data_IF_660512701901
#
_entry.id   IF_660512701901
#
_cell.length_a   1.000
_cell.length_b   1.000
_cell.length_c   1.000
_cell.angle_alpha   90.00
_cell.angle_beta   90.00
_cell.angle_gamma   90.00
#
_symmetry.space_group_name_H-M   'P 1'
#
loop_
_entity.id
_entity.type
_entity.pdbx_description
1 polymer ?
#
# COMPACT_ATOMS: atom_id res chain seq x y z
N UNK A 1 19.66 15.60 -27.83
CA UNK A 1 17.79 15.98 -27.49
C UNK A 1 16.95 14.86 -27.11
N UNK A 2 15.96 15.14 -25.50
CA UNK A 2 15.56 14.81 -24.76
C UNK A 2 14.84 13.45 -26.23
N UNK A 3 14.79 12.13 -26.05
CA UNK A 3 13.73 11.30 -27.11
C UNK A 3 12.37 11.97 -26.31
N UNK A 4 11.35 11.87 -26.83
CA UNK A 4 10.01 12.34 -26.05
C UNK A 4 9.77 10.96 -25.79
N UNK A 5 9.35 10.81 -24.39
CA UNK A 5 8.59 9.80 -23.87
C UNK A 5 7.24 9.05 -24.46
N UNK A 6 7.07 7.98 -24.24
CA UNK A 6 6.47 7.17 -24.79
C UNK A 6 6.08 5.79 -23.90
N UNK A 7 5.18 5.06 -23.30
CA UNK A 7 4.56 4.49 -22.82
C UNK A 7 5.80 2.86 -22.65
N UNK A 8 6.09 2.71 -23.76
CA UNK A 8 7.62 1.91 -24.10
C UNK A 8 8.93 2.76 -23.99
N UNK A 9 9.66 3.60 -23.89
CA UNK A 9 10.49 4.32 -23.48
C UNK A 9 11.84 3.41 -22.77
N UNK A 10 11.01 2.70 -21.48
CA UNK A 10 11.88 2.13 -20.38
C UNK A 10 12.40 1.08 -21.16
N UNK A 11 12.07 0.30 -22.24
CA UNK A 11 12.70 -0.55 -22.99
C UNK A 11 14.16 -0.56 -23.68
N UNK A 12 14.58 0.78 -23.57
CA UNK A 12 15.78 1.14 -24.16
C UNK A 12 16.77 1.27 -22.75
N UNK A 13 16.05 1.21 -21.72
CA UNK A 13 16.78 1.22 -20.00
C UNK A 13 17.57 -0.44 -19.15
N UNK A 14 18.42 -0.28 -18.29
CA UNK A 14 18.83 -1.46 -17.56
C UNK A 14 16.96 -1.74 -16.87
N UNK A 15 17.02 -3.11 -17.17
CA UNK A 15 15.69 -3.38 -16.30
C UNK A 15 16.07 -4.73 -14.93
N UNK A 16 15.84 -4.62 -14.03
CA UNK A 16 15.63 -4.62 -13.12
C UNK A 16 14.57 -6.22 -12.42
N UNK A 17 14.45 -7.14 -11.80
CA UNK A 17 13.11 -8.29 -11.50
C UNK A 17 12.21 -8.61 -12.76
N UNK A 18 12.77 -8.37 -13.72
CA UNK A 18 11.79 -8.26 -15.46
C UNK A 18 12.38 -9.67 -15.12
N UNK A 19 10.58 -11.04 -15.70
CA UNK A 19 10.72 -12.18 -15.96
C UNK A 19 11.02 -11.79 -17.31
N UNK A 20 12.18 -13.22 -17.48
CA UNK A 20 12.19 -13.92 -19.18
C UNK A 20 11.55 -14.60 -19.39
N UNK A 21 10.10 -14.38 -20.46
CA UNK A 21 9.23 -14.91 -20.92
C UNK A 21 10.12 -16.10 -22.72
N UNK A 22 9.31 -17.25 -21.92
CA UNK A 22 10.17 -18.42 -23.46
C UNK A 22 9.76 -18.32 -24.94
N UNK A 23 9.12 -16.65 -24.84
CA UNK A 23 8.10 -16.49 -26.02
C UNK A 23 7.83 -14.65 -26.16
N UNK A 24 8.84 -14.45 -26.83
CA UNK A 24 8.27 -12.75 -27.13
C UNK A 24 7.23 -12.24 -27.59
N UNK A 25 7.16 -12.80 -28.61
CA UNK A 25 5.68 -12.63 -29.41
C UNK A 25 4.65 -13.28 -28.55
N UNK A 26 4.67 -14.08 -27.91
CA UNK A 26 3.12 -14.08 -27.15
C UNK A 26 3.17 -12.64 -26.09
N UNK A 27 4.33 -12.59 -25.77
CA UNK A 27 4.20 -11.60 -24.68
C UNK A 27 3.54 -9.92 -25.29
N UNK A 28 3.92 -10.00 -26.63
CA UNK A 28 4.06 -8.27 -27.07
C UNK A 28 2.49 -9.04 -27.52
N UNK A 29 1.95 -9.63 -28.00
CA UNK A 29 0.28 -10.24 -28.50
C UNK A 29 -0.64 -9.88 -27.26
N UNK A 30 0.23 -10.18 -26.27
CA UNK A 30 -0.71 -10.20 -24.76
C UNK A 30 -0.88 -8.69 -24.20
N UNK A 31 0.22 -7.99 -24.47
CA UNK A 31 0.45 -6.47 -24.04
C UNK A 31 -0.67 -5.85 -25.08
N UNK A 32 -0.66 -5.71 -26.66
CA UNK A 32 -1.63 -5.48 -27.87
C UNK A 32 -2.72 -5.75 -27.28
N UNK A 33 -3.24 -6.86 -27.00
CA UNK A 33 -4.57 -7.69 -26.18
C UNK A 33 -5.22 -6.17 -25.07
N UNK A 34 -4.24 -5.94 -24.01
CA UNK A 34 -4.31 -5.71 -22.95
C UNK A 34 -4.59 -3.75 -22.80
N UNK A 35 -4.21 -3.62 -23.96
CA UNK A 35 -4.00 -1.87 -24.46
C UNK A 35 -5.32 -1.75 -25.14
N UNK A 36 -6.12 -3.18 -25.57
CA UNK A 36 -7.43 -2.85 -25.92
C UNK A 36 -8.72 -2.64 -25.04
N UNK A 37 -8.59 -2.92 -24.27
CA UNK A 37 -8.89 -3.43 -22.87
C UNK A 37 -9.46 -1.92 -21.91
N UNK A 38 -10.91 -1.97 -21.65
CA UNK A 38 -10.89 -0.92 -20.38
C UNK A 38 -9.96 -0.45 -19.19
N UNK A 39 -9.83 0.79 -19.25
CA UNK A 39 -9.40 1.35 -18.44
C UNK A 39 -9.47 0.47 -16.47
N UNK A 40 -8.59 0.18 -16.02
CA UNK A 40 -9.06 -0.19 -14.57
C UNK A 40 -9.78 1.24 -13.91
N UNK A 41 -9.17 2.59 -13.61
CA UNK A 41 -9.41 3.84 -12.92
C UNK A 41 -9.36 4.21 -14.15
N UNK A 42 -9.74 5.73 -13.30
CA UNK A 42 -9.90 7.10 -14.64
C UNK A 42 -8.81 8.22 -14.21
N UNK A 43 -7.99 9.13 -15.16
CA UNK A 43 -7.09 10.04 -15.13
C UNK A 43 -7.63 10.85 -13.69
N UNK A 44 -9.32 11.16 -13.78
CA UNK A 44 -9.49 11.96 -13.01
C UNK A 44 -10.07 11.07 -11.40
N UNK A 45 -10.14 10.24 -11.01
CA UNK A 45 -9.53 9.43 -10.08
C UNK A 45 -8.30 9.42 -9.48
N UNK A 46 -7.51 9.65 -10.31
CA UNK A 46 -5.48 9.67 -9.86
C UNK A 46 -5.44 11.12 -9.46
N UNK A 47 -6.09 12.12 -10.25
CA UNK A 47 -5.78 13.56 -10.06
C UNK A 47 -6.62 14.02 -8.88
N UNK A 48 -7.86 13.39 -8.43
CA UNK A 48 -8.47 13.68 -6.62
C UNK A 48 -7.62 13.19 -5.98
N UNK A 49 -6.97 12.06 -6.07
CA UNK A 49 -6.06 11.25 -4.89
C UNK A 49 -4.73 12.23 -4.76
N UNK A 50 -4.17 12.94 -6.03
CA UNK A 50 -3.49 13.60 -5.65
C UNK A 50 -3.41 14.85 -5.53
N UNK A 51 -4.73 15.51 -5.07
CA UNK A 51 -5.00 16.56 -4.33
C UNK A 51 -5.43 16.16 -3.18
N UNK A 52 -5.88 14.95 -2.84
CA UNK A 52 -5.82 14.90 -1.21
C UNK A 52 -4.62 14.14 -0.69
N UNK A 53 -3.43 13.53 -1.44
CA UNK A 53 -2.16 12.85 -0.68
C UNK A 53 -1.77 14.50 -1.02
N UNK A 54 -1.71 15.79 -1.26
CA UNK A 54 -1.48 17.20 -0.77
C UNK A 54 -1.89 18.00 0.07
N UNK A 55 -2.80 17.32 0.80
CA UNK A 55 -3.10 18.21 1.87
C UNK A 55 -2.58 17.28 3.09
N UNK A 56 -2.31 16.10 2.50
CA UNK A 56 -1.43 15.02 3.53
C UNK A 56 -0.31 15.66 3.48
N UNK A 57 0.56 15.66 2.52
CA UNK A 57 1.88 16.15 2.42
C UNK A 57 2.00 18.03 3.30
N UNK A 58 0.85 18.68 3.63
CA UNK A 58 0.65 19.95 4.29
C UNK A 58 0.25 19.62 5.79
N UNK A 59 0.19 17.96 6.23
CA UNK A 59 -0.27 17.99 7.44
C UNK A 59 -1.84 18.41 7.79
N UNK A 60 -2.18 18.11 6.74
CA UNK A 60 -3.86 18.48 6.96
C UNK A 60 -5.23 17.12 6.62
N UNK A 61 -4.20 15.78 6.38
CA UNK A 61 -4.81 14.40 6.41
C UNK A 61 -3.82 13.60 6.88
N UNK A 62 -3.85 12.58 6.88
CA UNK A 62 -3.47 11.52 6.78
C UNK A 62 -3.77 10.19 6.15
N UNK A 63 -2.48 9.50 5.42
CA UNK A 63 -2.41 8.30 4.58
C UNK A 63 -2.53 6.97 5.58
N UNK A 64 -3.34 6.53 4.75
CA UNK A 64 -3.85 5.14 5.22
C UNK A 64 -3.50 4.18 3.83
N UNK A 65 -2.64 3.41 3.63
CA UNK A 65 -2.66 2.62 2.64
C UNK A 65 -2.15 1.33 3.27
N UNK A 66 -2.94 0.24 2.73
CA UNK A 66 -2.78 -1.75 3.44
C UNK A 66 -3.35 -2.12 2.58
N UNK A 67 -3.19 -3.29 2.52
CA UNK A 67 -3.12 -4.56 2.04
C UNK A 67 -2.99 -5.67 1.70
N UNK A 68 -2.88 -5.88 0.41
CA UNK A 68 -2.25 -7.54 0.44
C UNK A 68 -0.17 -7.45 0.20
N UNK A 69 0.34 -8.34 -0.08
CA UNK A 69 1.92 -8.68 0.09
C UNK A 69 2.01 -9.11 -1.30
N UNK A 70 1.29 -9.51 -2.03
CA UNK A 70 0.75 -9.85 -3.28
C UNK A 70 -0.29 -10.73 -3.60
N UNK A 71 -1.24 -10.08 -4.18
CA UNK A 71 -2.32 -10.90 -4.66
C UNK A 71 -2.03 -11.96 -4.80
N UNK A 72 -2.96 -13.58 -4.63
CA UNK A 72 -2.94 -14.21 -5.09
C UNK A 72 -4.34 -14.76 -6.04
N UNK A 73 -4.66 -15.43 -7.19
CA UNK A 73 -5.52 -16.00 -7.87
C UNK A 73 -6.02 -16.87 -7.10
N UNK A 74 -5.71 -17.87 -6.51
CA UNK A 74 -6.51 -18.39 -5.24
C UNK A 74 -7.16 -17.82 -4.27
N UNK A 75 -6.99 -16.45 -4.04
CA UNK A 75 -7.25 -16.01 -3.01
C UNK A 75 -8.39 -15.36 -3.46
N UNK A 76 -8.71 -14.82 -4.38
CA UNK A 76 -9.57 -14.30 -5.40
C UNK A 76 -11.22 -14.53 -4.94
N UNK A 77 -11.90 -14.55 -4.17
CA UNK A 77 -13.29 -14.33 -3.41
C UNK A 77 -13.74 -13.03 -2.65
N UNK A 78 -14.56 -13.23 -3.03
CA UNK A 78 -15.77 -11.70 -2.86
C UNK A 78 -15.99 -11.42 -1.08
N UNK A 79 -16.04 -12.31 -0.54
CA UNK A 79 -15.48 -12.43 1.07
C UNK A 79 -14.23 -11.96 1.40
N UNK A 80 -13.34 -12.29 0.96
CA UNK A 80 -11.91 -11.87 1.10
C UNK A 80 -11.82 -10.23 0.87
N UNK A 81 -11.90 -9.73 -0.30
CA UNK A 81 -12.39 -8.64 -0.66
C UNK A 81 -13.17 -7.86 0.00
N UNK A 82 -14.34 -8.20 0.62
CA UNK A 82 -15.03 -7.57 1.37
C UNK A 82 -14.56 -7.75 2.95
N UNK A 83 -13.73 -8.45 3.15
CA UNK A 83 -13.10 -8.34 4.25
C UNK A 83 -11.67 -7.61 4.24
N UNK A 84 -11.54 -7.71 3.56
CA UNK A 84 -10.23 -6.59 3.45
C UNK A 84 -10.59 -5.35 3.12
N UNK A 85 -11.46 -4.52 3.26
CA UNK A 85 -12.02 -3.13 2.64
C UNK A 85 -12.53 -3.07 4.00
N UNK A 86 -13.07 -4.14 4.81
CA UNK A 86 -14.02 -3.58 6.28
C UNK A 86 -13.01 -3.16 6.86
N UNK A 87 -11.95 -4.07 7.17
CA UNK A 87 -10.62 -3.88 8.47
C UNK A 87 -10.00 -2.27 7.75
N UNK A 88 -9.83 -2.33 6.55
CA UNK A 88 -8.94 -0.77 6.18
C UNK A 88 -10.32 0.38 6.40
N UNK A 89 -11.61 0.33 6.38
CA UNK A 89 -12.64 0.97 6.96
C UNK A 89 -12.54 1.62 8.54
N UNK A 90 -12.91 -0.10 8.86
CA UNK A 90 -12.56 0.38 10.47
C UNK A 90 -11.27 1.11 10.88
N UNK A 91 -10.27 0.71 10.54
CA UNK A 91 -8.79 1.25 10.78
C UNK A 91 -8.90 2.89 10.30
N UNK A 92 -9.09 3.17 9.38
CA UNK A 92 -9.96 4.55 8.62
C UNK A 92 -10.49 5.42 10.03
N UNK A 93 -11.66 4.78 10.39
CA UNK A 93 -12.82 5.65 11.40
C UNK A 93 -11.83 5.72 12.45
N UNK A 94 -11.48 4.75 13.04
CA UNK A 94 -10.41 4.99 14.11
C UNK A 94 -9.12 6.32 14.18
N UNK A 95 -8.52 5.85 13.07
CA UNK A 95 -7.87 6.96 12.71
C UNK A 95 -7.91 8.34 12.49
N UNK A 96 -8.68 8.22 12.07
CA UNK A 96 -9.91 10.11 11.90
C UNK A 96 -10.10 10.61 13.15
N UNK A 97 -10.46 9.84 13.87
CA UNK A 97 -10.90 9.83 15.63
C UNK A 97 -9.56 10.25 15.98
N UNK A 98 -8.74 9.93 16.01
CA UNK A 98 -7.41 9.82 16.39
C UNK A 98 -6.64 11.23 16.12
N UNK A 99 -6.83 10.91 15.04
CA UNK A 99 -5.96 12.43 14.17
C UNK A 99 -7.08 13.25 14.37
N UNK A 100 -7.74 13.56 14.28
CA UNK A 100 -9.32 14.25 13.78
C UNK A 100 -8.53 15.25 12.89
N UNK A 101 -8.51 14.73 11.74
CA UNK A 101 -7.89 14.84 10.08
C UNK A 101 -8.44 14.18 10.03
N UNK A 102 -8.74 14.25 8.09
CA UNK A 102 -9.22 13.07 6.95
C UNK A 102 -7.92 11.95 6.86
N UNK A 103 -8.51 10.87 6.76
CA UNK A 103 -7.86 9.79 6.37
C UNK A 103 -7.93 9.58 4.93
N UNK A 104 -7.19 9.64 4.18
CA UNK A 104 -6.85 8.67 2.60
C UNK A 104 -6.71 7.66 2.89
N UNK A 105 -7.61 7.19 1.89
CA UNK A 105 -7.66 5.53 2.00
C UNK A 105 -7.44 4.67 0.63
N UNK A 106 -5.89 3.72 0.71
CA UNK A 106 -4.99 3.33 -0.34
C UNK A 106 -5.14 2.29 -0.38
N UNK A 107 -5.88 1.14 -0.50
CA UNK A 107 -6.00 -0.52 -0.97
C UNK A 107 -4.32 -0.95 -1.66
N UNK A 108 -3.84 -1.89 -1.17
CA UNK A 108 -2.63 -2.44 -2.00
C UNK A 108 -3.25 -3.63 -2.49
N UNK A 109 -4.31 -3.90 -3.50
CA UNK A 109 -5.52 -4.47 -4.03
C UNK A 109 -5.83 -3.92 -5.41
N UNK A 110 -6.45 -5.21 -6.13
CA UNK A 110 -6.85 -5.07 -7.56
C UNK A 110 -5.27 -4.60 -8.57
N UNK A 111 -4.50 -5.01 -7.98
CA UNK A 111 -3.21 -4.84 -9.15
C UNK A 111 -2.14 -5.68 -8.66
N UNK A 112 -1.62 -5.76 -7.27
CA UNK A 112 -0.46 -6.27 -6.29
C UNK A 112 -0.25 -7.75 -6.32
N UNK A 113 0.03 -7.93 -7.90
CA UNK A 113 0.29 -9.65 -8.10
C UNK A 113 1.59 -10.00 -8.38
N UNK A 114 2.46 -8.88 -8.22
CA UNK A 114 3.98 -8.92 -8.61
C UNK A 114 4.58 -8.72 -7.45
N UNK A 115 5.98 -9.33 -7.14
CA UNK A 115 6.90 -8.87 -6.18
C UNK A 115 8.18 -9.20 -6.49
N UNK A 116 9.34 -8.54 -6.44
CA UNK A 116 10.58 -8.17 -6.70
C UNK A 116 10.91 -9.56 -5.20
N UNK A 117 11.31 -10.63 -5.74
CA UNK A 117 12.71 -11.49 -4.88
C UNK A 117 13.59 -11.07 -4.97
N UNK A 118 14.41 -11.49 -3.41
CA UNK A 118 16.47 -11.33 -3.37
C UNK A 118 16.90 -12.32 -3.69
N UNK A 119 16.55 -13.39 -4.60
CA UNK A 119 17.07 -14.53 -5.32
C UNK A 119 15.78 -14.83 -6.75
N UNK A 120 16.61 -14.57 -7.52
CA UNK A 120 15.80 -15.25 -9.18
C UNK A 120 15.72 -16.87 -8.81
N UNK A 121 16.34 -17.67 -7.86
CA UNK A 121 16.34 -18.99 -7.78
C UNK A 121 16.23 -19.44 -6.55
N UNK A 122 15.30 -20.26 -6.49
CA UNK A 122 14.99 -20.95 -5.14
C UNK A 122 15.12 -22.47 -5.50
N UNK A 123 15.28 -22.55 -4.21
CA UNK A 123 15.74 -24.35 -3.70
C UNK A 123 15.48 -24.64 -2.61
N UNK A 124 14.46 -26.07 -3.06
CA UNK A 124 13.89 -26.79 -2.01
C UNK A 124 14.34 -28.23 -2.44
N UNK A 125 14.79 -29.18 -0.60
CA UNK A 125 15.59 -30.18 -0.64
C UNK A 125 16.34 -30.56 -2.20
N UNK A 126 17.27 -29.60 -2.56
CA UNK A 126 18.37 -29.52 -3.47
C UNK A 126 17.82 -29.79 -4.75
N UNK A 127 16.03 -29.30 -5.17
CA UNK A 127 16.04 -28.82 -6.37
C UNK A 127 15.96 -27.16 -6.30
N UNK A 128 16.63 -26.80 -7.26
CA UNK A 128 16.60 -25.46 -7.71
C UNK A 128 15.56 -25.30 -8.70
N UNK A 129 14.97 -24.09 -8.74
CA UNK A 129 13.80 -23.57 -9.83
C UNK A 129 13.48 -21.28 -9.75
N UNK A 130 13.28 -21.15 -10.96
CA UNK A 130 12.81 -19.81 -10.58
C UNK A 130 12.02 -19.88 -8.95
N UNK A 131 12.60 -18.30 -8.95
CA UNK A 131 11.47 -17.83 -7.35
C UNK A 131 9.86 -17.92 -8.06
N UNK A 132 9.09 -17.83 -7.22
CA UNK A 132 8.05 -17.47 -7.72
C UNK A 132 7.73 -15.51 -7.23
N UNK A 133 7.34 -15.29 -8.72
CA UNK A 133 7.26 -13.63 -8.80
C UNK A 133 6.33 -12.92 -8.52
N UNK A 134 5.16 -13.54 -7.75
CA UNK A 134 3.67 -13.35 -7.96
C UNK A 134 3.37 -13.90 -9.45
N UNK A 135 1.68 -13.78 -8.96
CA UNK A 135 1.07 -14.74 -9.63
C UNK A 135 0.45 -14.34 -11.80
N UNK A 136 1.06 -12.87 -11.23
CA UNK A 136 0.95 -12.44 -13.01
C UNK A 136 2.00 -12.74 -13.81
N UNK A 137 2.51 -13.43 -12.87
CA UNK A 137 4.02 -13.82 -13.85
C UNK A 137 4.53 -15.20 -13.57
N UNK A 138 4.14 -16.23 -12.79
CA UNK A 138 4.34 -17.09 -12.34
C UNK A 138 3.67 -18.39 -11.28
N UNK A 139 3.40 -19.78 -11.47
CA UNK A 139 3.13 -20.19 -10.57
C UNK A 139 3.82 -20.42 -8.57
N UNK A 140 2.18 -20.40 -8.22
CA UNK A 140 3.55 -20.54 -6.48
C UNK A 140 3.96 -21.76 -6.37
N UNK A 141 3.32 -22.94 -7.01
CA UNK A 141 3.82 -24.43 -6.77
C UNK A 141 5.31 -24.74 -6.91
N UNK A 142 5.98 -25.40 -6.42
CA UNK A 142 7.17 -25.77 -6.33
C UNK A 142 7.50 -26.92 -7.89
N UNK A 143 7.09 -26.52 -8.70
CA UNK A 143 7.80 -27.43 -10.59
C UNK A 143 7.89 -26.31 -11.14
N UNK A 144 8.66 -27.42 -12.32
CA UNK A 144 9.40 -26.58 -13.06
C UNK A 144 7.95 -26.10 -14.49
N UNK A 145 7.13 -26.47 -14.51
CA UNK A 145 5.96 -25.94 -15.30
C UNK A 145 5.44 -24.33 -14.35
N UNK A 146 5.18 -24.04 -13.22
CA UNK A 146 4.28 -23.61 -12.58
C UNK A 146 5.36 -22.19 -12.65
N UNK A 147 6.17 -22.66 -12.34
CA UNK A 147 7.41 -21.40 -12.79
C UNK A 147 7.97 -20.79 -13.80
N UNK A 148 7.62 -21.40 -14.98
CA UNK A 148 7.98 -20.44 -15.91
C UNK A 148 7.11 -19.96 -15.72
N UNK A 149 7.08 -17.97 -16.55
CA UNK A 149 7.00 -16.97 -17.11
C UNK A 149 5.82 -17.07 -17.73
N UNK A 150 4.34 -16.95 -17.87
CA UNK A 150 2.90 -17.09 -18.75
C UNK A 150 2.51 -15.57 -18.75
N UNK A 151 2.87 -15.51 -20.31
CA UNK A 151 2.16 -13.73 -20.07
C UNK A 151 0.43 -13.66 -20.27
N UNK A 152 0.04 -14.57 -20.13
CA UNK A 152 -1.65 -14.76 -20.16
C UNK A 152 -2.38 -14.55 -18.62
N UNK A 153 -1.04 -14.75 -18.03
CA UNK A 153 -1.58 -14.45 -16.30
C UNK A 153 -1.31 -13.17 -16.25
N UNK A 154 -0.78 -12.38 -17.09
CA UNK A 154 -1.52 -10.71 -17.35
C UNK A 154 -3.09 -10.43 -17.38
N UNK A 155 -3.75 -11.23 -17.84
CA UNK A 155 -4.72 -11.02 -18.70
C UNK A 155 -5.51 -11.52 -17.91
N UNK A 156 -5.64 -12.76 -16.94
CA UNK A 156 -5.92 -13.02 -15.91
C UNK A 156 -6.16 -11.80 -14.75
N UNK A 157 -4.67 -11.44 -13.98
CA UNK A 157 -4.77 -10.67 -13.17
C UNK A 157 -5.43 -9.11 -13.67
N UNK A 158 -5.69 -8.50 -14.65
CA UNK A 158 -6.24 -7.42 -15.03
C UNK A 158 -8.17 -8.22 -15.47
N UNK A 159 -8.31 -9.38 -15.26
CA UNK A 159 -9.73 -9.81 -15.20
C UNK A 159 -10.19 -9.77 -13.46
N UNK A 160 -9.15 -9.93 -12.76
CA UNK A 160 -9.70 -10.23 -11.62
C UNK A 160 -9.87 -8.82 -10.62
N UNK A 161 -8.38 -7.84 -11.09
CA UNK A 161 -8.48 -6.74 -10.35
C UNK A 161 -9.84 -5.42 -11.05
N UNK A 162 -10.03 -6.06 -12.84
CA UNK A 162 -11.65 -5.57 -12.80
C UNK A 162 -12.90 -5.77 -11.79
N UNK A 163 -12.84 -6.97 -11.68
CA UNK A 163 -14.15 -7.56 -10.81
C UNK A 163 -13.72 -7.18 -9.61
N UNK A 164 -12.45 -7.04 -8.88
CA UNK A 164 -12.12 -6.40 -7.75
C UNK A 164 -12.65 -4.94 -7.58
N UNK A 165 -12.32 -4.46 -7.86
CA UNK A 165 -12.31 -2.94 -8.24
C UNK A 165 -14.11 -2.62 -8.82
N UNK A 166 -14.98 -3.20 -9.25
CA UNK A 166 -16.17 -3.28 -9.59
C UNK A 166 -16.84 -3.46 -7.97
N UNK A 167 -16.70 -4.46 -7.42
CA UNK A 167 -16.80 -4.82 -6.37
C UNK A 167 -16.60 -3.69 -4.79
N UNK A 168 -15.45 -3.15 -5.05
CA UNK A 168 -15.03 -1.83 -3.93
C UNK A 168 -15.63 -0.92 -3.73
N UNK A 169 -15.82 -0.57 -5.54
CA UNK A 169 -16.92 0.51 -6.10
C UNK A 169 -18.27 0.51 -5.18
N UNK A 170 -19.01 -1.19 -5.58
CA UNK A 170 -19.78 -0.74 -5.15
C UNK A 170 -19.88 -0.57 -3.28
N UNK A 171 -19.07 -1.11 -2.68
CA UNK A 171 -18.96 -1.42 -1.15
C UNK A 171 -19.02 0.04 -0.99
N UNK A 172 -18.18 0.71 -1.81
CA UNK A 172 -17.62 2.38 -0.70
C UNK A 172 -18.65 3.41 -1.16
N UNK A 173 -19.74 3.08 -2.11
CA UNK A 173 -20.87 3.95 -2.55
C UNK A 173 -22.49 3.30 -2.40
N UNK A 174 -22.48 1.94 -1.93
CA UNK A 174 -23.62 1.55 -1.88
C UNK A 174 -24.19 1.16 -0.51
N UNK A 175 -23.69 2.41 0.41
CA UNK A 175 -24.18 2.10 1.72
C UNK A 175 -23.05 0.86 2.42
N UNK A 176 -22.34 -0.05 2.07
CA UNK A 176 -21.56 -0.17 3.26
C UNK A 176 -20.53 -0.12 3.61
N UNK A 177 -20.09 1.24 3.64
CA UNK A 177 -19.27 2.25 4.15
C UNK A 177 -19.32 2.90 5.16
N UNK A 178 -21.17 3.04 5.50
CA UNK A 178 -21.90 3.69 6.68
C UNK A 178 -21.36 3.38 7.70
N UNK A 179 -20.53 4.86 8.29
CA UNK A 179 -19.78 5.08 9.55
C UNK A 179 -20.48 4.21 10.99
N UNK A 180 -21.85 4.20 11.18
CA UNK A 180 -22.39 3.24 11.97
C UNK A 180 -22.33 1.96 11.93
N UNK A 181 -22.20 1.49 10.55
CA UNK A 181 -22.22 -0.06 10.66
C UNK A 181 -20.59 -0.25 10.79
N UNK A 182 -19.48 0.48 10.37
CA UNK A 182 -17.73 0.49 10.77
C UNK A 182 -17.79 0.77 11.86
N UNK A 183 -18.85 1.46 12.86
CA UNK A 183 -18.28 1.45 14.42
C UNK A 183 -18.77 0.15 14.58
N UNK A 184 -20.06 -0.57 14.33
CA UNK A 184 -20.70 -1.72 15.05
C UNK A 184 -19.80 -2.62 14.86
N UNK A 185 -18.94 -2.89 13.24
CA UNK A 185 -18.02 -3.83 13.29
C UNK A 185 -16.77 -3.97 14.62
N UNK A 186 -16.31 -1.97 14.49
CA UNK A 186 -15.28 -2.30 15.50
C UNK A 186 -15.53 -2.54 16.98
N UNK A 187 -17.15 -2.66 17.52
CA UNK A 187 -17.67 -2.96 19.09
C UNK A 187 -17.14 -4.43 18.63
N UNK A 188 -17.83 -5.09 17.67
CA UNK A 188 -17.88 -6.35 17.52
C UNK A 188 -16.06 -7.13 17.58
N UNK A 189 -15.53 -6.22 16.86
CA UNK A 189 -14.06 -6.53 17.25
C UNK A 189 -13.27 -6.25 18.58
N UNK A 190 -14.16 -5.59 20.00
CA UNK A 190 -14.10 -5.10 20.85
C UNK A 190 -14.14 -6.52 22.10
N UNK A 191 -15.16 -6.76 21.53
CA UNK A 191 -16.21 -8.03 22.36
C UNK A 191 -15.36 -9.45 22.30
N UNK A 192 -14.93 -9.14 21.44
CA UNK A 192 -14.03 -10.99 20.68
C UNK A 192 -12.97 -11.02 21.15
N UNK A 193 -11.99 -9.68 20.88
CA UNK A 193 -10.32 -9.42 21.08
C UNK A 193 -10.15 -9.73 22.07
N UNK A 194 -8.99 -10.49 22.66
CA UNK A 194 -8.21 -10.77 24.06
C UNK A 194 -7.99 -9.17 24.49
N UNK A 195 -7.48 -8.30 23.49
CA UNK A 195 -6.62 -7.18 23.91
C UNK A 195 -8.06 -6.05 24.34
N UNK A 196 -9.08 -6.11 23.42
CA UNK A 196 -10.56 -5.19 23.50
C UNK A 196 -10.78 -4.44 24.35
N UNK A 197 -10.46 -4.59 25.62
CA UNK A 197 -11.05 -4.12 26.68
C UNK A 197 -10.19 -2.90 26.20
N UNK A 198 -8.48 -2.83 25.84
CA UNK A 198 -8.04 -1.77 26.38
C UNK A 198 -8.58 -0.57 25.02
N UNK A 199 -9.12 -0.80 24.62
CA UNK A 199 -9.49 -0.08 23.37
C UNK A 199 -10.83 0.01 23.28
N UNK A 200 -11.77 -0.37 24.37
CA UNK A 200 -13.03 0.29 24.78
C UNK A 200 -13.52 1.34 24.92
N UNK A 201 -12.70 1.94 25.47
CA UNK A 201 -12.72 4.18 25.50
C UNK A 201 -13.28 4.38 24.44
N UNK A 202 -12.01 4.36 23.63
CA UNK A 202 -11.55 5.09 22.44
C UNK A 202 -12.92 4.52 21.29
N UNK A 203 -13.65 3.22 21.46
CA UNK A 203 -14.16 2.78 20.91
C UNK A 203 -15.65 4.11 21.23
N UNK A 204 -16.07 3.72 22.62
CA UNK A 204 -16.78 4.16 23.03
C UNK A 204 -16.96 5.77 22.48
N UNK A 205 -15.89 6.60 22.59
CA UNK A 205 -15.94 7.99 22.28
C UNK A 205 -16.01 8.61 20.55
N UNK A 206 -16.01 7.32 20.29
CA UNK A 206 -16.80 7.54 18.21
C UNK A 206 -18.09 7.19 18.51
N UNK A 207 -18.30 6.59 19.40
CA UNK A 207 -19.86 5.82 19.78
C UNK A 207 -20.55 7.65 19.72
N UNK A 208 -20.40 8.17 21.00
CA UNK A 208 -21.00 9.04 21.03
C UNK A 208 -20.45 10.61 20.51
N UNK A 209 -19.42 10.44 19.45
CA UNK A 209 -19.90 11.29 18.51
C UNK A 209 -20.46 10.97 17.14
N UNK A 210 -20.80 10.06 16.96
CA UNK A 210 -21.56 9.25 15.86
C UNK A 210 -23.27 9.52 16.49
N UNK A 211 -23.49 9.33 18.04
CA UNK A 211 -24.65 9.64 17.77
C UNK A 211 -24.64 11.15 18.39
N UNK A 212 -23.98 12.16 18.59
CA UNK A 212 -24.11 13.61 18.26
C UNK A 212 -24.40 14.06 17.00
N UNK A 213 -23.78 13.56 15.77
CA UNK A 213 -24.05 13.73 14.68
C UNK A 213 -25.39 13.85 14.21
N UNK A 214 -25.82 12.45 14.84
CA UNK A 214 -27.28 11.96 14.55
C UNK A 214 -28.42 12.72 15.16
N UNK A 215 -28.39 13.11 16.61
CA UNK A 215 -29.49 14.13 16.76
C UNK A 215 -29.39 15.55 16.76
N UNK A 216 -28.01 16.15 15.93
CA UNK A 216 -28.21 17.38 14.88
C UNK A 216 -28.39 17.03 13.58
N UNK A 217 -29.11 15.67 13.13
CA UNK A 217 -29.76 15.77 11.74
C UNK A 217 -28.85 15.15 10.76
N UNK A 218 -27.57 15.01 11.29
CA UNK A 218 -26.63 14.17 10.58
C UNK A 218 -26.57 12.48 10.25
N UNK A 219 -27.46 12.21 9.16
CA UNK A 219 -27.44 11.06 9.52
C UNK A 219 -26.78 10.37 7.87
N UNK A 220 -26.78 9.63 7.44
CA UNK A 220 -26.47 8.41 6.14
C UNK A 220 -27.48 8.79 4.74
N UNK A 221 -28.32 9.14 5.36
CA UNK A 221 -30.02 9.33 4.40
C UNK A 221 -29.65 11.00 3.75
N UNK A 222 -28.49 11.39 4.17
CA UNK A 222 -29.05 13.11 3.93
C UNK A 222 -27.48 13.40 4.08
N UNK A 223 -26.58 13.41 4.32
CA UNK A 223 -24.68 13.33 4.67
C UNK A 223 -24.24 12.58 3.75
N UNK A 224 -23.59 12.67 2.42
CA UNK A 224 -22.70 11.26 1.58
C UNK A 224 -21.52 11.31 1.77
N UNK A 225 -20.96 11.34 3.37
CA UNK A 225 -19.75 11.64 3.82
C UNK A 225 -19.87 10.33 5.07
N UNK A 226 -21.09 10.20 5.92
CA UNK A 226 -21.37 9.16 6.72
C UNK A 226 -21.83 8.08 5.69
N UNK A 227 -21.79 7.25 4.70
CA UNK A 227 -22.95 6.83 4.14
C UNK A 227 -21.51 6.27 2.87
N UNK A 228 -20.69 7.15 2.39
CA UNK A 228 -19.83 6.92 1.15
C UNK A 228 -18.52 7.25 1.49
N UNK A 229 -17.98 6.59 1.10
CA UNK A 229 -15.97 7.08 1.36
C UNK A 229 -15.18 7.02 -0.22
N UNK A 230 -14.43 7.79 -0.39
CA UNK A 230 -13.52 7.70 -1.05
C UNK A 230 -12.74 6.42 -0.84
N UNK A 231 -12.11 5.82 -1.81
CA UNK A 231 -11.19 4.84 -1.78
C UNK A 231 -10.66 4.28 -3.11
N UNK A 232 -9.20 4.49 -3.05
CA UNK A 232 -7.92 3.98 -4.00
C UNK A 232 -7.08 2.83 -4.06
N UNK A 233 -6.87 2.42 -5.08
CA UNK A 233 -5.94 1.12 -5.39
C UNK A 233 -4.69 1.45 -5.18
N UNK A 234 -3.44 0.51 -5.19
CA UNK A 234 -2.14 0.64 -5.66
C UNK A 234 -1.79 -0.66 -5.62
N UNK A 235 -0.51 -0.06 -6.56
CA UNK A 235 0.31 -1.78 -6.53
C UNK A 235 2.00 -1.34 -7.40
N UNK A 236 2.70 -2.12 -6.76
CA UNK A 236 4.06 -1.91 -7.49
C UNK A 236 4.48 -2.18 -8.99
N UNK A 237 4.93 -0.66 -9.57
CA UNK A 237 4.77 -0.94 -11.10
C UNK A 237 6.00 -1.56 -11.59
N UNK A 238 5.06 -2.74 -11.18
CA UNK A 238 7.09 -3.95 -11.23
C UNK A 238 7.22 -4.27 -12.77
N UNK A 239 6.22 -5.04 -13.41
CA UNK A 239 5.86 -6.15 -14.59
C UNK A 239 5.78 -4.75 -15.90
N UNK A 240 6.71 -3.99 -16.25
CA UNK A 240 6.44 -2.97 -17.33
C UNK A 240 5.63 -3.18 -18.34
N UNK A 241 5.93 -4.21 -19.06
CA UNK A 241 4.82 -5.26 -20.32
C UNK A 241 3.73 -4.52 -19.63
N UNK A 242 3.01 -4.93 -18.18
CA UNK A 242 1.88 -4.64 -18.04
C UNK A 242 1.16 -3.34 -17.89
N UNK A 243 2.44 -2.39 -17.13
CA UNK A 243 2.43 -0.94 -16.40
C UNK A 243 1.75 -0.26 -18.21
N UNK A 244 2.67 -0.52 -18.99
CA UNK A 244 2.65 -0.38 -20.11
C UNK A 244 1.04 -0.38 -21.20
N UNK A 245 0.77 -1.86 -21.10
CA UNK A 245 -0.42 -2.08 -21.79
C UNK A 245 -1.45 -1.00 -21.41
N UNK A 246 -1.51 -0.25 -19.88
CA UNK A 246 -2.62 -0.47 -19.45
C UNK A 246 -2.28 1.34 -19.27
N UNK A 247 -1.32 1.70 -20.10
CA UNK A 247 -0.96 3.45 -20.11
C UNK A 247 -1.78 3.91 -20.95
N UNK A 248 -3.01 5.30 -20.84
CA UNK A 248 -3.24 6.08 -21.57
C UNK A 248 -3.40 7.40 -21.18
N UNK A 249 -3.57 8.00 -22.92
CA UNK A 249 -3.45 9.69 -22.86
C UNK A 249 -5.50 9.61 -22.32
N UNK A 250 -5.42 10.61 -21.15
CA UNK A 250 -5.95 11.47 -20.35
C UNK A 250 -7.06 12.30 -21.43
N UNK A 251 -8.07 12.01 -22.50
CA UNK A 251 -8.93 12.98 -23.01
C UNK A 251 -9.00 14.37 -22.59
N UNK A 252 -8.92 14.57 -21.20
CA UNK A 252 -9.43 15.66 -20.52
C UNK A 252 -8.17 16.43 -20.31
N UNK A 253 -6.86 16.30 -20.81
CA UNK A 253 -5.84 17.12 -20.28
C UNK A 253 -4.80 16.49 -21.44
N UNK A 254 -4.21 15.81 -22.16
CA UNK A 254 -3.66 15.66 -23.01
C UNK A 254 -2.23 14.97 -22.28
N UNK A 255 -2.53 14.22 -21.28
CA UNK A 255 -1.35 13.48 -20.03
C UNK A 255 -1.50 12.31 -20.17
N UNK A 256 -0.41 11.31 -20.06
CA UNK A 256 -0.26 10.60 -19.65
C UNK A 256 -0.79 9.66 -18.10
N UNK A 257 -1.57 8.80 -18.24
CA UNK A 257 -1.64 7.94 -16.85
C UNK A 257 -1.90 6.53 -17.20
N UNK A 258 -1.08 5.74 -16.03
CA UNK A 258 -1.45 4.44 -15.79
C UNK A 258 -2.65 4.32 -15.38
N UNK A 259 -3.49 3.58 -16.03
CA UNK A 259 -5.05 3.35 -15.58
C UNK A 259 -4.96 1.58 -14.93
N UNK A 260 -4.34 1.24 -14.84
CA UNK A 260 -3.83 0.02 -14.25
C UNK A 260 -4.17 0.08 -12.21
N UNK A 261 -3.78 1.38 -11.65
CA UNK A 261 -4.13 1.96 -10.18
C UNK A 261 -4.26 3.33 -10.28
N UNK A 262 -4.64 4.09 -9.22
CA UNK A 262 -4.49 5.43 -9.03
C UNK A 262 -3.94 5.78 -8.42
N UNK A 263 -2.31 5.00 -7.37
CA UNK A 263 -1.05 5.12 -6.78
C UNK A 263 -0.49 3.97 -7.32
N UNK A 264 0.94 4.57 -7.89
CA UNK A 264 2.03 3.66 -8.45
C UNK A 264 2.84 3.46 -7.16
N UNK A 265 3.55 2.55 -6.90
CA UNK A 265 4.77 2.37 -6.08
C UNK A 265 6.22 2.12 -7.01
N UNK A 266 7.33 2.61 -6.88
CA UNK A 266 8.59 1.90 -6.88
C UNK A 266 9.09 1.70 -5.90
N UNK A 267 9.87 -0.13 -6.17
CA UNK A 267 10.34 -0.36 -5.16
C UNK A 267 12.05 -0.17 -4.84
N UNK A 268 12.54 -0.73 -3.45
CA UNK A 268 13.52 -0.35 -3.43
C UNK A 268 14.79 -0.95 -4.32
N UNK A 269 14.64 -1.94 -4.99
CA UNK A 269 15.23 -2.72 -5.59
C UNK A 269 15.22 -1.96 -6.98
N UNK A 270 14.01 -1.75 -7.76
CA UNK A 270 13.89 -1.12 -8.93
C UNK A 270 14.12 0.53 -8.88
N UNK A 271 14.49 1.32 -7.95
CA UNK A 271 14.06 2.80 -7.93
C UNK A 271 16.03 3.23 -8.88
N UNK A 272 16.90 2.60 -9.19
CA UNK A 272 18.13 3.15 -10.02
C UNK A 272 17.70 3.99 -11.06
N UNK A 273 17.85 5.48 -10.59
CA UNK A 273 17.79 6.71 -11.77
C UNK A 273 17.60 6.81 -12.96
N UNK A 274 19.05 5.60 -13.64
CA UNK A 274 19.22 5.39 -15.33
C UNK A 274 18.42 3.91 -15.55
N UNK A 275 17.29 3.66 -14.36
CA UNK A 275 16.59 2.19 -14.42
C UNK A 275 15.34 2.16 -15.35
N UNK A 276 15.08 1.29 -15.94
CA UNK A 276 13.99 0.86 -16.60
C UNK A 276 12.08 1.55 -15.87
N UNK A 277 12.56 1.31 -14.54
CA UNK A 277 10.85 1.59 -14.03
C UNK A 277 11.15 2.87 -13.81
N UNK A 278 11.91 3.90 -13.27
CA UNK A 278 12.13 5.07 -13.32
C UNK A 278 11.82 6.01 -14.66
N UNK A 279 12.83 5.69 -15.73
CA UNK A 279 11.98 6.14 -17.21
C UNK A 279 10.64 5.82 -17.58
N UNK A 280 9.79 5.24 -17.23
CA UNK A 280 8.43 4.68 -17.10
C UNK A 280 7.87 5.68 -16.14
N UNK A 281 7.73 5.49 -14.92
CA UNK A 281 6.94 6.28 -14.18
C UNK A 281 7.48 7.34 -14.24
N UNK A 282 8.44 8.31 -14.94
CA UNK A 282 8.65 9.75 -15.01
C UNK A 282 7.95 10.25 -16.10
N UNK A 283 7.18 9.13 -16.76
CA UNK A 283 6.31 9.95 -17.93
C UNK A 283 4.52 9.98 -17.56
N UNK A 284 4.24 8.91 -16.28
CA UNK A 284 2.78 8.71 -16.11
C UNK A 284 2.53 10.25 -14.73
N UNK A 285 1.26 10.36 -15.17
CA UNK A 285 1.19 11.27 -13.95
C UNK A 285 0.24 11.30 -12.80
N UNK A 286 0.32 9.70 -13.05
CA UNK A 286 0.19 9.30 -11.34
C UNK A 286 0.53 9.64 -10.44
N UNK A 287 -0.08 10.14 -9.08
CA UNK A 287 0.65 10.20 -7.63
C UNK A 287 1.74 8.44 -7.80
N UNK A 288 2.81 8.87 -7.33
CA UNK A 288 3.81 7.82 -6.97
C UNK A 288 4.66 7.63 -5.73
N UNK A 289 4.87 6.40 -5.47
CA UNK A 289 5.26 6.54 -3.97
C UNK A 289 7.12 5.91 -4.43
N UNK A 290 7.45 5.83 -3.48
CA UNK A 290 8.95 4.98 -3.61
C UNK A 290 9.71 4.86 -2.22
N UNK A 291 10.06 3.66 -2.37
CA UNK A 291 10.50 2.85 -1.36
C UNK A 291 11.73 3.76 -0.79
N UNK A 292 12.29 3.73 0.62
CA UNK A 292 13.27 4.30 0.72
C UNK A 292 13.82 3.16 2.15
N UNK A 293 14.48 2.55 2.15
CA UNK A 293 15.92 2.15 2.85
C UNK A 293 16.51 2.42 3.65
N UNK A 294 17.13 1.83 4.69
CA UNK A 294 18.16 2.15 5.27
C UNK A 294 19.87 2.69 5.01
N UNK A 295 19.50 2.21 3.37
CA UNK A 295 20.40 2.28 2.75
C UNK A 295 20.38 3.50 1.52
N UNK A 296 19.58 4.10 1.74
CA UNK A 296 19.03 5.12 0.73
C UNK A 296 19.88 6.37 0.82
N UNK A 297 20.55 7.26 -0.41
CA UNK A 297 21.28 8.11 -0.47
C UNK A 297 20.78 9.47 -0.59
N UNK A 298 20.85 10.52 0.05
CA UNK A 298 20.00 11.48 0.14
C UNK A 298 20.09 12.21 -1.46
N UNK A 299 21.50 12.14 -2.09
CA UNK A 299 21.97 12.62 -3.29
C UNK A 299 21.12 11.58 -4.11
N UNK A 300 21.10 10.22 -4.50
CA UNK A 300 20.44 9.79 -5.42
C UNK A 300 19.14 10.03 -5.21
N UNK A 301 18.48 10.25 -4.14
CA UNK A 301 16.90 10.50 -4.04
C UNK A 301 16.52 12.02 -4.64
N UNK A 302 17.46 12.81 -4.33
CA UNK A 302 17.06 14.20 -4.92
C UNK A 302 16.88 14.13 -6.67
N UNK A 303 18.05 13.36 -7.40
CA UNK A 303 18.29 12.91 -8.45
C UNK A 303 16.66 12.26 -8.72
N UNK A 304 16.12 11.57 -8.11
CA UNK A 304 14.73 10.67 -8.49
C UNK A 304 14.19 11.80 -8.54
N UNK A 305 13.56 12.73 -7.44
CA UNK A 305 12.78 13.59 -7.19
C UNK A 305 12.47 14.67 -8.47
N UNK A 306 14.10 15.01 -8.71
CA UNK A 306 14.19 15.81 -10.54
C UNK A 306 13.63 15.16 -11.78
N UNK A 307 13.64 13.84 -11.13
CA UNK A 307 13.16 13.10 -12.62
C UNK A 307 11.68 12.41 -12.62
N UNK A 308 10.99 12.34 -11.44
CA UNK A 308 9.77 11.47 -10.81
C UNK A 308 8.90 13.15 -10.94
N UNK A 309 9.03 13.99 -10.71
CA UNK A 309 8.99 15.09 -10.37
C UNK A 309 9.70 16.66 -10.17
N UNK A 310 9.58 17.01 -11.84
CA UNK A 310 10.42 17.85 -11.62
C UNK A 310 9.98 19.87 -11.56
N UNK A 311 8.58 19.48 -11.72
CA UNK A 311 7.94 20.58 -11.21
C UNK A 311 7.58 20.53 -9.46
N UNK A 312 8.30 19.63 -8.41
CA UNK A 312 7.91 20.10 -7.35
C UNK A 312 6.06 19.83 -7.05
N UNK A 313 5.23 19.34 -8.11
CA UNK A 313 4.24 18.98 -7.56
C UNK A 313 3.19 18.59 -6.55
N UNK A 314 2.64 19.42 -5.67
CA UNK A 314 2.07 18.64 -3.89
C UNK A 314 1.13 17.21 -4.37
N UNK A 315 1.58 16.17 -3.80
CA UNK A 315 0.86 15.16 -3.31
C UNK A 315 1.49 13.78 -4.55
N UNK A 316 2.46 14.31 -5.49
CA UNK A 316 3.02 13.59 -6.62
C UNK A 316 3.57 12.84 -6.00
N UNK A 317 4.64 13.05 -4.99
CA UNK A 317 5.83 11.72 -4.67
C UNK A 317 5.17 11.62 -3.07
N UNK A 318 5.21 10.32 -2.40
CA UNK A 318 5.08 9.65 -1.41
C UNK A 318 6.37 8.95 -0.80
N UNK A 319 7.47 9.56 0.05
CA UNK A 319 8.55 8.52 0.33
C UNK A 319 8.24 7.80 1.15
N UNK A 320 7.57 6.20 1.65
CA UNK A 320 8.08 5.42 2.19
C UNK A 320 8.82 4.87 2.51
N UNK A 321 9.50 4.76 3.83
CA UNK A 321 10.32 4.56 4.93
C UNK A 321 10.10 3.22 5.35
N UNK A 322 11.24 2.47 5.07
CA UNK A 322 11.29 1.13 5.94
C UNK A 322 12.37 0.69 6.41
N UNK A 323 12.80 1.73 7.48
CA UNK A 323 13.86 1.41 7.82
C UNK A 323 14.46 -0.09 9.10
N UNK A 324 13.25 -0.38 9.49
CA UNK A 324 12.74 -1.19 10.56
C UNK A 324 13.46 -0.89 12.22
N UNK A 325 12.38 -1.29 13.22
CA UNK A 325 12.59 -1.08 14.59
C UNK A 325 13.76 -0.66 14.91
N UNK A 326 13.88 0.59 15.32
CA UNK A 326 15.44 0.88 16.16
C UNK A 326 16.43 1.68 15.45
N UNK A 327 15.98 1.57 13.92
CA UNK A 327 17.12 2.37 12.69
C UNK A 327 16.59 3.69 12.03
N UNK A 328 15.10 4.11 12.16
CA UNK A 328 14.64 4.97 11.93
C UNK A 328 15.45 6.21 12.16
N UNK A 329 15.96 6.39 13.71
CA UNK A 329 16.72 7.55 14.26
C UNK A 329 17.50 7.76 13.37
N UNK A 330 18.66 6.76 13.22
CA UNK A 330 19.90 7.04 12.45
C UNK A 330 19.94 7.14 10.98
N UNK A 331 18.78 6.75 10.12
CA UNK A 331 18.48 6.55 8.76
C UNK A 331 18.00 7.70 8.34
N UNK A 332 16.40 7.95 8.84
CA UNK A 332 15.85 8.77 8.65
C UNK A 332 16.20 10.55 8.22
N UNK A 333 16.49 10.97 9.41
CA UNK A 333 17.03 12.23 9.26
C UNK A 333 17.60 12.97 8.13
N UNK A 334 18.44 12.31 7.87
CA UNK A 334 19.43 12.71 6.59
C UNK A 334 18.48 12.63 5.58
N UNK A 335 17.77 11.95 4.96
CA UNK A 335 16.97 12.40 4.22
C UNK A 335 15.71 13.18 4.25
N UNK A 336 15.00 12.92 5.62
CA UNK A 336 14.36 14.25 5.74
C UNK A 336 14.96 16.16 5.19
N UNK A 337 15.96 16.10 6.05
CA UNK A 337 16.92 17.39 5.86
C UNK A 337 17.32 17.69 4.73
N UNK A 338 17.50 16.94 3.80
CA UNK A 338 18.10 16.57 2.58
C UNK A 338 17.12 17.36 2.01
N UNK A 339 15.34 16.80 1.64
CA UNK A 339 14.22 17.12 0.86
C UNK A 339 13.95 18.18 1.79
N UNK A 340 14.06 18.90 2.99
CA UNK A 340 13.64 19.56 3.28
C UNK A 340 14.17 20.85 2.35
N UNK A 341 15.51 20.79 2.85
CA UNK A 341 16.79 22.48 2.28
C UNK A 341 16.40 22.16 0.83
N UNK A 342 15.93 21.17 -0.11
CA UNK A 342 14.72 21.65 -1.53
C UNK A 342 13.77 22.09 -1.20
N UNK A 343 13.20 22.57 -0.41
CA UNK A 343 11.89 22.80 -0.56
C UNK A 343 11.04 21.45 -0.95
N UNK A 344 11.18 20.37 -1.21
CA UNK A 344 10.43 19.53 -1.75
C UNK A 344 9.42 19.23 -0.99
N UNK A 345 7.48 19.10 -1.79
CA UNK A 345 6.54 19.08 -1.10
C UNK A 345 6.89 17.09 -1.86
N UNK A 346 6.64 16.55 -0.55
CA UNK A 346 6.55 15.11 0.09
C UNK A 346 5.70 14.58 0.82
N UNK A 347 4.79 13.74 0.88
CA UNK A 347 4.21 12.72 1.71
C UNK A 347 5.21 11.89 2.16
N UNK A 348 5.39 11.97 3.69
CA UNK A 348 6.37 11.03 4.10
C UNK A 348 4.97 9.81 4.84
N UNK A 349 5.41 8.72 4.61
CA UNK A 349 4.95 7.20 4.80
C UNK A 349 5.33 6.41 5.11
N UNK A 350 5.52 5.26 6.31
CA UNK A 350 6.06 4.61 7.03
C UNK A 350 5.49 3.31 6.96
N UNK A 351 6.49 2.33 6.42
CA UNK A 351 6.44 0.82 6.21
C UNK A 351 6.95 -0.06 6.95
N UNK A 352 6.69 -0.35 7.91
CA UNK A 352 7.38 -1.02 8.70
C UNK A 352 7.50 -2.32 8.83
N UNK A 353 6.60 -2.85 7.78
CA UNK A 353 6.95 -4.49 7.27
C UNK A 353 7.71 -5.20 6.71
N UNK A 354 8.53 -4.33 6.02
CA UNK A 354 10.00 -4.53 4.96
C UNK A 354 10.83 -4.56 5.59
N UNK A 355 11.11 -3.73 6.97
CA UNK A 355 12.43 -3.81 7.65
C UNK A 355 12.38 -4.77 8.78
N UNK A 356 11.22 -5.30 8.85
CA UNK A 356 11.25 -6.27 10.54
C UNK A 356 10.83 -7.64 10.08
N UNK A 357 11.26 -8.27 8.53
CA UNK A 357 10.72 -9.50 8.71
C UNK A 357 11.52 -10.62 8.93
N UNK A 358 11.50 -11.01 9.66
CA UNK A 358 12.70 -12.45 10.36
C UNK A 358 12.63 -13.81 10.07
N UNK A 359 13.08 -14.86 9.94
CA UNK A 359 12.98 -16.46 9.74
C UNK A 359 12.88 -16.60 11.04
N UNK A 360 12.02 -17.50 11.30
CA UNK A 360 11.90 -18.63 12.36
C UNK A 360 12.67 -19.72 12.36
N UNK A 361 13.03 -20.18 13.45
CA UNK A 361 13.75 -21.91 13.63
C UNK A 361 12.88 -22.58 12.65
N UNK A 362 11.87 -22.78 12.87
CA UNK A 362 11.01 -23.84 12.40
C UNK A 362 10.53 -23.46 10.38
N UNK A 363 11.80 -22.61 10.16
CA UNK A 363 11.85 -21.83 8.81
C UNK A 363 10.66 -21.00 8.12
N UNK A 364 9.62 -20.67 9.20
CA UNK A 364 8.70 -19.59 8.63
C UNK A 364 9.03 -18.00 8.72
N UNK A 365 8.80 -17.63 7.52
CA UNK A 365 8.98 -15.39 7.92
C UNK A 365 7.63 -15.48 8.45
N UNK A 366 8.55 -14.79 9.14
CA UNK A 366 7.19 -13.48 9.91
C UNK A 366 7.46 -12.37 10.35
N UNK A 367 6.69 -11.60 10.93
CA UNK A 367 7.40 -10.13 11.54
C UNK A 367 6.59 -10.10 13.24
N UNK A 368 7.21 -9.32 13.51
CA UNK A 368 6.99 -9.54 15.48
C UNK A 368 6.07 -7.64 15.07
N UNK A 369 4.83 -8.38 15.87
CA UNK A 369 3.68 -6.87 15.81
C UNK A 369 4.52 -5.96 16.67
N UNK A 370 5.24 -5.86 18.00
CA UNK A 370 6.18 -4.99 18.88
C UNK A 370 6.78 -4.39 18.26
N UNK A 371 7.59 -5.18 16.94
CA UNK A 371 8.82 -4.38 16.17
C UNK A 371 7.99 -3.71 15.48
N UNK A 372 6.73 -3.95 14.63
CA UNK A 372 6.22 -3.29 13.77
C UNK A 372 5.59 -2.06 14.29
N UNK A 373 4.95 -1.95 15.45
CA UNK A 373 4.99 -0.75 16.30
C UNK A 373 5.94 0.35 16.52
N UNK A 374 7.39 -0.17 17.00
CA UNK A 374 8.03 0.33 17.45
C UNK A 374 8.85 1.02 16.20
N UNK A 375 8.48 0.75 14.92
CA UNK A 375 9.11 1.30 14.02
C UNK A 375 7.74 2.39 13.65
N UNK A 376 6.89 2.47 13.74
CA UNK A 376 5.70 3.53 13.55
C UNK A 376 6.14 4.39 14.69
N UNK A 377 6.40 4.20 15.62
CA UNK A 377 6.71 5.10 16.96
C UNK A 377 8.01 5.97 16.75
N UNK A 378 8.87 5.52 16.31
CA UNK A 378 10.54 5.82 15.93
C UNK A 378 9.95 6.66 15.23
N UNK A 379 9.42 6.36 13.57
CA UNK A 379 9.23 7.49 12.71
C UNK A 379 8.46 8.17 13.07
N UNK A 380 7.60 8.66 13.77
CA UNK A 380 6.63 9.48 14.14
C UNK A 380 7.56 10.47 15.30
N UNK A 381 8.26 10.13 15.77
CA UNK A 381 9.48 10.76 16.60
C UNK A 381 10.62 11.28 16.22
N UNK A 382 10.85 10.61 15.01
CA UNK A 382 11.73 11.06 14.01
C UNK A 382 11.27 12.56 13.24
N UNK A 383 10.04 12.49 12.72
CA UNK A 383 9.43 13.85 12.33
C UNK A 383 8.95 14.74 13.14
N UNK A 384 8.76 14.01 14.30
CA UNK A 384 8.57 15.09 15.90
C UNK A 384 9.73 16.40 15.43
N UNK A 385 11.44 15.34 15.56
CA UNK A 385 12.48 16.17 16.00
C UNK A 385 12.70 16.78 14.69
N UNK A 386 12.36 16.89 13.60
CA UNK A 386 12.64 17.19 12.20
C UNK A 386 12.17 18.31 11.83
N UNK A 387 11.00 18.45 12.53
CA UNK A 387 9.75 19.26 12.73
C UNK A 387 8.86 19.19 11.28
N UNK A 388 8.72 17.72 10.80
CA UNK A 388 7.88 17.68 9.66
C UNK A 388 6.93 17.00 9.94
N UNK A 389 6.29 16.71 9.32
CA UNK A 389 5.05 15.75 9.25
C UNK A 389 4.97 14.40 8.75
N UNK A 390 4.94 13.38 10.16
CA UNK A 390 4.54 12.05 9.65
C UNK A 390 3.27 11.80 8.97
N UNK A 391 3.66 11.64 7.62
CA UNK A 391 2.07 11.88 6.72
C UNK A 391 1.07 10.46 6.84
N UNK A 392 1.73 9.69 6.94
CA UNK A 392 0.81 8.23 6.59
C UNK A 392 1.59 6.74 7.17
N UNK A 393 0.67 5.61 6.91
CA UNK A 393 1.41 4.32 7.31
C UNK A 393 1.05 3.48 6.44
N UNK A 394 1.59 2.54 5.82
CA UNK A 394 2.08 1.76 5.13
C UNK A 394 1.92 0.40 4.97
N UNK A 395 0.87 -0.81 5.22
CA UNK A 395 1.14 -2.10 5.84
C UNK A 395 0.45 -2.79 4.62
N UNK A 396 1.33 -4.33 4.94
CA UNK A 396 1.04 -5.58 4.33
C UNK A 396 0.18 -6.35 5.64
N UNK A 397 -1.14 -6.53 4.89
CA UNK A 397 -2.73 -7.11 5.68
C UNK A 397 -3.40 -7.79 4.83
N UNK A 398 -4.26 -8.52 5.66
CA UNK A 398 -5.73 -9.52 4.73
C UNK A 398 -6.74 -8.93 6.07
N UNK A 399 -7.87 -9.08 5.25
CA UNK A 399 -8.97 -8.96 6.30
C UNK A 399 -9.16 -10.50 6.76
N UNK A 400 -8.32 -11.49 6.65
CA UNK A 400 -8.34 -13.23 7.29
C UNK A 400 -7.71 -13.40 8.46
N UNK A 401 -8.07 -13.97 9.13
CA UNK A 401 -7.77 -14.44 10.28
C UNK A 401 -6.29 -15.67 10.33
N UNK A 402 -5.45 -14.94 9.68
CA UNK A 402 -3.89 -15.84 9.06
C UNK A 402 -2.90 -15.56 10.55
N UNK A 403 -2.56 -16.06 10.41
CA UNK A 403 -1.13 -16.35 11.72
C UNK A 403 -0.09 -16.42 11.05
N UNK A 404 0.08 -15.34 10.29
CA UNK A 404 1.41 -15.01 9.93
C UNK A 404 2.18 -14.09 9.92
N UNK A 405 2.09 -13.00 11.07
CA UNK A 405 2.99 -12.15 12.06
C UNK A 405 2.85 -12.92 13.71
N UNK A 406 3.81 -12.40 14.24
CA UNK A 406 3.77 -13.30 16.07
C UNK A 406 3.02 -12.04 16.32
N UNK A 407 2.56 -11.92 17.76
CA UNK A 407 2.34 -11.08 18.42
C UNK A 407 1.24 -10.75 18.45
N UNK A 408 0.64 -9.13 19.15
CA UNK A 408 -0.42 -8.56 18.72
C UNK A 408 -1.51 -9.43 20.29
N UNK A 409 -2.65 -8.60 20.55
CA UNK A 409 -3.57 -8.91 21.28
C UNK A 409 -4.31 -10.51 20.97
N UNK A 410 -3.77 -11.00 20.25
CA UNK A 410 -3.97 -12.65 20.15
C UNK A 410 -2.97 -13.47 20.36
N UNK A 411 -2.17 -13.02 20.88
CA UNK A 411 -0.72 -13.58 21.09
C UNK A 411 0.31 -14.67 20.12
N UNK A 412 0.20 -14.25 19.19
CA UNK A 412 0.02 -16.08 17.92
C UNK A 412 1.76 -15.77 18.37
N UNK A 413 1.97 -17.20 18.97
CA UNK A 413 3.59 -17.29 18.61
C UNK A 413 4.10 -17.84 17.32
N UNK A 414 5.61 -18.04 17.45
CA UNK A 414 6.30 -18.92 16.65
C UNK A 414 5.80 -20.34 16.18
N UNK A 415 5.55 -21.02 16.70
CA UNK A 415 4.92 -22.39 17.34
C UNK A 415 3.54 -22.70 16.26
N UNK A 416 2.73 -21.43 16.65
CA UNK A 416 1.64 -21.58 16.06
C UNK A 416 1.28 -20.74 14.89
N UNK A 417 2.45 -20.51 14.21
CA UNK A 417 1.93 -19.45 12.53
C UNK A 417 1.50 -20.76 11.50
N UNK A 418 2.14 -21.90 11.60
CA UNK A 418 1.72 -22.98 10.94
C UNK A 418 0.61 -23.22 10.58
N UNK A 419 -0.71 -22.75 11.70
CA UNK A 419 -1.97 -22.87 11.75
C UNK A 419 -2.85 -22.64 10.78
N UNK A 420 -2.58 -21.33 10.21
CA UNK A 420 -3.45 -20.53 9.17
C UNK A 420 -2.23 -19.47 8.49
N UNK A 421 -0.84 -20.23 7.80
CA UNK A 421 -0.28 -19.59 6.95
C UNK A 421 -0.11 -19.50 5.67
N UNK A 422 -1.00 -18.79 4.78
CA UNK A 422 -1.29 -18.80 3.54
C UNK A 422 -0.57 -18.31 2.56
N UNK A 423 0.30 -17.08 3.02
CA UNK A 423 1.19 -16.09 2.05
C UNK A 423 1.74 -17.31 1.28
N UNK A 424 1.98 -16.77 0.11
CA UNK A 424 3.26 -17.50 -0.87
C UNK A 424 4.38 -16.65 -0.75
N UNK A 425 4.19 -15.41 -0.13
CA UNK A 425 5.31 -14.34 -0.19
C UNK A 425 5.83 -13.91 1.34
N UNK A 426 5.15 -12.85 1.74
CA UNK A 426 6.00 -12.05 3.15
C UNK A 426 4.66 -11.99 4.08
N UNK A 427 4.90 -12.39 5.00
CA UNK A 427 3.81 -12.81 5.88
C UNK A 427 3.06 -11.29 6.10
N UNK A 428 1.21 -11.12 6.46
CA UNK A 428 0.78 -10.02 6.31
C UNK A 428 -0.12 -10.35 7.91
N UNK A 429 -0.05 -8.93 8.83
CA UNK A 429 -1.13 -8.65 9.56
C UNK A 429 -2.44 -9.92 9.25
N UNK A 430 -2.54 -9.62 10.33
CA UNK A 430 -4.26 -10.49 10.37
C UNK A 430 -5.05 -9.04 10.43
N UNK A 431 -6.60 -9.40 10.56
CA UNK A 431 -7.32 -7.80 10.98
C UNK A 431 -7.47 -7.97 12.11
N UNK A 432 -7.33 -8.58 13.03
CA UNK A 432 -7.72 -8.17 14.35
C UNK A 432 -5.77 -7.45 14.87
N UNK A 433 -4.72 -7.57 13.92
CA UNK A 433 -3.77 -6.79 14.49
C UNK A 433 -4.04 -5.83 13.59
N UNK A 434 -4.39 -5.62 12.43
CA UNK A 434 -4.57 -4.10 11.53
C UNK A 434 -5.66 -3.33 12.57
N UNK A 435 -6.82 -3.92 13.05
CA UNK A 435 -7.29 -2.86 14.28
C UNK A 435 -6.22 -2.67 15.32
N UNK A 436 -5.71 -3.55 15.96
CA UNK A 436 -5.05 -2.82 16.90
C UNK A 436 -4.19 -1.75 16.98
N UNK A 437 -3.38 -1.80 15.80
CA UNK A 437 -2.22 -1.17 15.19
C UNK A 437 -2.80 0.33 14.96
N UNK A 438 -4.09 0.17 14.70
CA UNK A 438 -4.88 1.85 14.37
C UNK A 438 -5.16 2.00 15.10
N UNK A 439 -5.57 1.29 16.54
CA UNK A 439 -6.05 2.00 17.80
C UNK A 439 -4.46 2.52 18.17
N UNK A 440 -3.80 1.83 18.11
CA UNK A 440 -2.34 2.76 18.98
C UNK A 440 -1.30 3.74 18.51
N UNK A 441 -1.89 3.83 17.30
CA UNK A 441 -1.60 5.20 16.25
C UNK A 441 -2.71 6.01 16.37
N UNK A 442 -4.20 5.64 16.48
CA UNK A 442 -4.42 6.66 16.70
C UNK A 442 -4.56 7.22 18.31
N UNK A 443 -4.30 6.68 19.22
CA UNK A 443 -3.49 7.50 20.52
C UNK A 443 -2.63 8.09 20.48
N UNK A 444 -1.29 7.50 19.50
CA UNK A 444 -0.52 8.35 19.15
C UNK A 444 -0.32 10.04 18.88
N UNK A 445 -1.41 9.36 17.63
CA UNK A 445 -1.52 10.94 16.63
C UNK A 445 -2.97 11.82 17.74
N UNK A 446 -3.50 11.53 18.47
CA UNK A 446 -4.07 12.32 19.83
C UNK A 446 -3.21 12.78 20.55
N UNK A 447 -2.15 12.19 21.07
CA UNK A 447 -1.07 12.75 21.82
C UNK A 447 -0.60 14.22 21.29
N UNK A 448 0.00 13.68 20.06
CA UNK A 448 0.75 14.63 19.27
C UNK A 448 0.04 15.79 19.09
N UNK A 449 -1.00 16.03 18.77
CA UNK A 449 -2.18 16.90 18.60
C UNK A 449 -2.46 17.72 19.99
N UNK A 450 -2.54 17.20 21.25
CA UNK A 450 -2.84 17.84 21.85
C UNK A 450 -1.32 18.73 22.93
N UNK A 451 -0.26 17.97 22.25
CA UNK A 451 1.11 18.52 22.47
C UNK A 451 1.15 19.71 21.88
N UNK A 452 0.73 19.63 20.83
CA UNK A 452 0.68 20.92 19.19
C UNK A 452 -0.21 22.01 19.62
N UNK A 453 -0.83 22.05 19.78
CA UNK A 453 -2.55 22.48 20.45
C UNK A 453 -2.29 22.92 22.34
N UNK A 454 -1.21 22.56 23.18
CA UNK A 454 -0.93 23.68 24.33
C UNK A 454 -1.49 23.28 24.80
N UNK A 455 -2.38 22.28 24.97
CA UNK A 455 -3.62 21.18 25.98
C UNK A 455 -3.16 20.17 26.82
#
# INVERSE_FOLDING_TARGET
MSSVWTPNSWASKPSKHMPVYPDQAKVDATVERLRNYPPLVFAGEARKLKAALAEVADGKAFLLQGGDCAESFAEFHPQNIRDSFRVLLQMAVILIFGAAMPVVKVGRIAGQFAKPRSSDIETIDGVSLESYKGDIINGPEFTAQARVPDPERMVQAYNQSAATLNLLRAFAQGGYADLHRVHQWTLGFIESSPAGEKYAHLADQIGQCLSFMNAMGLHSDNVREIRETDFYTSHEALLLPYEQALTRVDSTTGDWYDVGAHFLWIGDRTRQPDGAHVEFLRGVKNPLGIKCGPTSDPDQLMALLDTLNPTNEAGRITLISRMGAGKAAAHLPSLIRRVQSEGRKIVWCCDPMHGNTIKTENGFKTRDFDAILQEVKDFFAVHQAEGTHAGGVHFELTGQNVTECIGGGQQITASGLGERYITACDPRLNGSQGIELAFLIAEQLKADRLRSTGK
#
